data_IF_772956351203
#
_entry.id   IF_772956351203
#
_cell.length_a   1.000
_cell.length_b   1.000
_cell.length_c   1.000
_cell.angle_alpha   90.00
_cell.angle_beta   90.00
_cell.angle_gamma   90.00
#
_symmetry.space_group_name_H-M   'P 1'
#
loop_
_entity.id
_entity.type
_entity.pdbx_description
1 polymer ?
#
# COMPACT_ATOMS: atom_id res chain seq x y z
N UNK A 1 8.46 -9.60 9.46
CA UNK A 1 9.68 -10.19 10.21
C UNK A 1 10.06 -9.47 10.71
N UNK A 2 10.91 -9.44 11.70
CA UNK A 2 12.35 -8.68 12.29
C UNK A 2 13.08 -9.74 11.63
N UNK A 3 13.28 -10.85 11.69
CA UNK A 3 14.12 -11.68 10.97
C UNK A 3 14.44 -11.85 8.73
N UNK A 4 13.33 -11.18 8.97
CA UNK A 4 13.42 -10.77 7.28
C UNK A 4 14.38 -10.01 6.93
N UNK A 5 15.43 -10.40 5.94
CA UNK A 5 16.11 -9.88 5.41
C UNK A 5 15.52 -8.21 4.84
N UNK A 6 14.05 -8.42 3.78
CA UNK A 6 13.80 -7.46 4.00
C UNK A 6 12.57 -6.33 5.21
N UNK A 7 12.88 -6.44 6.39
CA UNK A 7 12.58 -5.79 7.12
C UNK A 7 12.44 -4.33 7.19
N UNK A 8 11.30 -3.90 7.54
CA UNK A 8 10.95 -2.45 7.25
C UNK A 8 10.34 -2.32 5.79
N UNK A 9 10.79 -2.76 4.73
CA UNK A 9 10.04 -2.67 3.58
C UNK A 9 8.39 -3.01 3.16
N UNK A 10 8.06 -3.01 2.28
CA UNK A 10 7.26 -3.62 1.59
C UNK A 10 6.98 -5.06 1.04
N UNK A 11 6.51 -5.77 1.65
CA UNK A 11 6.73 -7.34 0.86
C UNK A 11 5.93 -7.30 -0.27
N UNK A 12 5.11 -6.65 -0.93
CA UNK A 12 5.04 -6.24 -2.49
C UNK A 12 5.75 -5.30 -3.21
N UNK A 13 6.68 -6.44 -4.21
CA UNK A 13 7.89 -5.56 -4.82
C UNK A 13 7.39 -5.04 -6.60
N UNK A 14 7.82 -4.52 -7.17
CA UNK A 14 7.84 -4.42 -8.12
C UNK A 14 8.20 -5.30 -9.28
N UNK A 15 9.02 -7.07 -8.95
CA UNK A 15 8.46 -8.55 -9.19
C UNK A 15 7.10 -8.91 -9.40
N UNK A 16 6.90 -8.36 -8.07
CA UNK A 16 5.43 -9.19 -8.12
C UNK A 16 4.77 -8.47 -8.76
N UNK A 17 4.76 -7.06 -8.76
CA UNK A 17 3.55 -6.02 -9.96
C UNK A 17 3.61 -6.97 -11.09
N UNK A 18 4.97 -6.79 -12.05
CA UNK A 18 5.18 -7.61 -13.05
C UNK A 18 4.64 -8.99 -13.52
N UNK A 19 4.22 -9.60 -12.34
CA UNK A 19 4.02 -10.97 -12.65
C UNK A 19 2.56 -10.95 -12.11
N UNK A 20 1.98 -10.27 -11.50
CA UNK A 20 0.88 -9.57 -11.14
C UNK A 20 -0.44 -9.54 -13.09
N UNK A 21 0.73 -8.45 -13.43
CA UNK A 21 0.32 -7.72 -14.82
C UNK A 21 0.33 -9.10 -15.57
N UNK A 22 1.27 -10.26 -15.57
CA UNK A 22 1.48 -11.33 -16.50
C UNK A 22 0.38 -12.05 -16.35
N UNK A 23 -0.32 -12.72 -15.01
CA UNK A 23 -1.13 -13.28 -14.55
C UNK A 23 -2.10 -12.86 -15.08
N UNK A 24 -2.77 -11.07 -15.36
CA UNK A 24 -3.78 -10.46 -15.67
C UNK A 24 -4.29 -11.42 -16.82
N UNK A 25 -3.32 -11.34 -18.06
CA UNK A 25 -3.55 -11.64 -19.29
C UNK A 25 -3.78 -13.21 -19.73
N UNK A 26 -3.03 -14.29 -19.00
CA UNK A 26 -3.14 -15.48 -18.64
C UNK A 26 -4.84 -16.00 -17.94
N UNK A 27 -4.90 -15.22 -17.48
CA UNK A 27 -6.40 -15.03 -16.45
C UNK A 27 -7.53 -14.74 -17.99
N UNK A 28 -7.35 -14.08 -18.49
CA UNK A 28 -7.98 -13.42 -19.43
C UNK A 28 -8.75 -14.58 -20.44
N UNK A 29 -7.78 -15.37 -21.06
CA UNK A 29 -8.07 -16.00 -21.89
C UNK A 29 -8.09 -17.88 -21.07
N UNK A 30 -8.64 -18.13 -19.87
CA UNK A 30 -8.78 -19.37 -19.65
C UNK A 30 -10.33 -19.59 -19.35
N UNK A 31 -11.18 -20.60 -18.90
CA UNK A 31 -12.20 -20.47 -18.70
C UNK A 31 -12.32 -20.70 -17.13
N UNK A 32 -14.01 -19.87 -16.95
CA UNK A 32 -14.24 -19.92 -15.46
C UNK A 32 -13.66 -20.83 -14.72
N UNK A 33 -13.91 -21.90 -14.75
CA UNK A 33 -13.38 -23.02 -13.70
C UNK A 33 -12.02 -23.57 -13.28
N UNK A 34 -11.13 -22.94 -14.40
CA UNK A 34 -9.72 -22.76 -13.94
C UNK A 34 -9.24 -21.97 -13.72
N UNK A 35 -9.68 -20.48 -14.00
CA UNK A 35 -8.95 -19.15 -13.42
C UNK A 35 -9.33 -19.54 -11.97
N UNK A 36 -10.58 -20.00 -11.36
CA UNK A 36 -11.36 -20.46 -9.72
C UNK A 36 -9.96 -21.37 -9.78
N UNK A 37 -9.75 -22.25 -10.10
CA UNK A 37 -8.39 -23.17 -9.45
C UNK A 37 -7.21 -22.68 -9.98
N UNK A 38 -7.16 -21.71 -10.47
CA UNK A 38 -6.22 -20.94 -10.61
C UNK A 38 -5.57 -20.25 -9.48
N UNK A 39 -4.34 -20.49 -8.48
CA UNK A 39 -3.56 -19.62 -7.62
C UNK A 39 -2.74 -18.42 -8.08
N UNK A 40 -3.60 -17.96 -9.36
CA UNK A 40 -2.83 -16.68 -9.79
C UNK A 40 -3.32 -15.28 -9.46
N UNK A 41 -2.99 -14.28 -9.58
CA UNK A 41 -3.35 -12.51 -9.17
C UNK A 41 -3.38 -12.81 -7.74
N UNK A 42 -4.62 -12.04 -7.25
CA UNK A 42 -5.00 -11.79 -6.04
C UNK A 42 -4.71 -13.11 -5.02
N UNK A 43 -5.19 -14.10 -5.19
CA UNK A 43 -5.41 -15.11 -4.35
C UNK A 43 -3.66 -15.58 -4.23
N UNK A 44 -2.78 -15.38 -4.93
CA UNK A 44 -1.64 -15.35 -5.27
C UNK A 44 -0.46 -14.45 -4.07
N UNK A 45 -1.29 -13.27 -3.99
CA UNK A 45 -0.47 -12.26 -2.87
C UNK A 45 -0.78 -12.78 -1.50
N UNK A 46 -1.78 -13.21 -1.92
CA UNK A 46 -2.32 -13.25 -0.31
C UNK A 46 -1.89 -14.74 0.41
N UNK A 47 -1.60 -15.43 -0.50
CA UNK A 47 -0.89 -16.48 -0.35
C UNK A 47 0.98 -16.32 -0.19
N UNK A 48 1.28 -15.58 -0.36
CA UNK A 48 2.75 -15.30 -0.33
C UNK A 48 2.62 -14.13 0.40
N UNK A 49 1.65 -13.48 1.31
CA UNK A 49 1.94 -12.88 2.75
C UNK A 49 1.88 -11.34 2.28
N UNK A 50 1.82 -10.99 0.79
CA UNK A 50 2.19 -9.48 0.33
C UNK A 50 1.14 -9.12 0.76
N UNK A 51 0.04 -9.29 0.55
CA UNK A 51 -1.19 -8.58 1.16
C UNK A 51 -1.87 -9.21 2.04
N UNK A 52 -2.81 -8.90 3.15
CA UNK A 52 -3.37 -9.37 4.18
C UNK A 52 -4.96 -8.57 4.74
N UNK A 53 -6.04 -9.60 5.20
CA UNK A 53 -7.27 -9.42 4.99
C UNK A 53 -6.78 -8.72 6.91
N UNK A 54 -7.52 -7.35 6.63
CA UNK A 54 -7.51 -6.97 8.15
C UNK A 54 -8.65 -6.57 8.80
N UNK A 55 -9.24 -7.39 9.91
CA UNK A 55 -10.52 -7.08 10.83
C UNK A 55 -10.39 -6.02 11.82
N UNK A 56 -11.63 -5.63 11.81
CA UNK A 56 -12.22 -4.24 12.67
C UNK A 56 -11.21 -4.63 14.05
N UNK A 57 -10.83 -5.43 14.99
CA UNK A 57 -10.32 -5.50 15.67
C UNK A 57 -9.20 -5.69 15.90
N UNK A 58 -8.27 -6.14 14.91
CA UNK A 58 -7.21 -6.28 14.40
C UNK A 58 -6.62 -4.53 14.15
N UNK A 59 -7.11 -3.84 13.06
CA UNK A 59 -7.02 -3.05 13.32
C UNK A 59 -6.66 -1.88 14.17
N UNK A 60 -7.41 -1.72 15.50
CA UNK A 60 -7.55 -1.01 16.71
C UNK A 60 -5.48 -1.54 17.56
N UNK A 61 -5.17 -2.65 16.99
CA UNK A 61 -3.49 -2.51 17.28
C UNK A 61 -2.73 -2.82 16.52
N UNK A 62 -3.17 -2.73 14.83
CA UNK A 62 -2.06 -2.48 14.42
C UNK A 62 -1.26 -1.27 13.66
N UNK A 63 -0.36 -0.64 12.67
CA UNK A 63 0.00 0.34 12.45
C UNK A 63 0.27 0.93 11.02
N UNK A 64 -1.01 1.65 10.03
CA UNK A 64 -1.00 1.52 8.55
C UNK A 64 -0.57 2.63 8.17
N UNK A 65 0.64 2.71 7.30
CA UNK A 65 0.84 3.97 6.71
C UNK A 65 0.04 4.19 5.63
N UNK A 66 -0.19 5.86 5.05
CA UNK A 66 -0.77 5.75 4.17
C UNK A 66 -0.30 6.06 2.46
N UNK A 67 0.61 5.86 2.88
CA UNK A 67 1.67 6.07 1.30
C UNK A 67 3.14 5.34 1.51
N UNK A 68 3.51 4.14 0.18
CA UNK A 68 4.69 4.03 0.24
C UNK A 68 5.75 4.57 0.72
N UNK A 69 5.83 5.95 0.26
CA UNK A 69 6.68 7.00 0.44
C UNK A 69 6.93 7.39 1.97
N UNK A 70 5.76 7.45 2.79
CA UNK A 70 5.88 7.92 3.89
C UNK A 70 6.37 7.13 5.18
N UNK A 71 6.33 5.62 4.62
CA UNK A 71 7.07 4.23 4.83
C UNK A 71 8.55 4.61 4.83
N UNK A 72 9.08 4.68 4.25
CA UNK A 72 10.57 5.14 3.00
C UNK A 72 11.31 6.51 3.60
N UNK A 73 10.19 7.52 4.10
CA UNK A 73 10.39 8.55 5.10
C UNK A 73 10.45 8.31 6.72
N UNK A 74 10.10 7.91 6.78
CA UNK A 74 9.63 6.87 8.58
C UNK A 74 11.10 5.99 8.83
N UNK A 75 11.59 5.44 7.45
CA UNK A 75 12.84 4.49 7.43
C UNK A 75 14.16 5.48 7.79
N UNK A 76 14.01 6.25 6.73
CA UNK A 76 15.29 7.68 6.87
C UNK A 76 15.59 7.99 8.27
N UNK A 77 14.19 8.93 9.27
CA UNK A 77 14.14 8.94 10.05
C UNK A 77 14.57 8.27 10.97
N UNK A 78 14.32 7.03 11.25
CA UNK A 78 14.81 6.07 12.47
C UNK A 78 16.68 5.94 11.90
N UNK A 79 17.01 6.23 10.87
CA UNK A 79 17.92 6.14 10.50
C UNK A 79 19.36 7.57 10.68
N UNK A 80 18.47 8.56 11.40
CA UNK A 80 19.18 10.01 11.45
C UNK A 80 19.08 10.59 10.69
N UNK A 81 18.57 10.59 9.25
CA UNK A 81 18.39 10.91 7.75
C UNK A 81 17.50 12.42 8.43
N UNK A 82 17.69 13.94 7.78
CA UNK A 82 16.55 14.97 7.78
C UNK A 82 15.98 14.87 6.60
N UNK A 83 14.60 14.49 6.92
CA UNK A 83 13.45 14.58 5.59
C UNK A 83 14.14 15.86 4.53
N UNK A 84 13.89 15.93 2.84
CA UNK A 84 13.64 16.82 2.46
C UNK A 84 13.12 17.89 2.54
N UNK A 85 13.16 18.72 3.22
CA UNK A 85 12.02 20.04 2.99
C UNK A 85 11.57 20.17 1.69
N UNK A 86 10.37 20.80 1.45
CA UNK A 86 9.24 20.74 0.65
C UNK A 86 10.09 22.21 -0.06
N UNK A 87 10.10 21.60 -1.37
CA UNK A 87 10.63 22.66 -2.69
C UNK A 87 9.86 23.42 -3.27
N UNK A 88 10.69 24.44 -4.07
CA UNK A 88 9.75 25.20 -4.88
C UNK A 88 8.50 25.03 -5.74
N UNK A 89 9.13 23.24 -6.30
CA UNK A 89 8.39 22.74 -7.09
C UNK A 89 7.17 21.72 -6.28
N UNK A 90 7.37 21.61 -4.90
CA UNK A 90 6.00 21.73 -3.73
C UNK A 90 4.93 22.31 -3.16
N UNK A 91 4.97 23.40 -3.80
CA UNK A 91 3.75 24.40 -3.28
C UNK A 91 2.40 24.04 -3.53
N UNK A 92 2.48 23.65 -4.91
CA UNK A 92 1.09 23.13 -5.35
C UNK A 92 0.95 21.37 -4.81
N UNK A 93 1.36 20.23 -3.67
CA UNK A 93 1.60 19.28 -3.23
C UNK A 93 0.39 19.16 -2.28
N UNK A 94 -0.54 18.50 -2.31
CA UNK A 94 -1.58 18.57 -1.00
C UNK A 94 -0.35 18.37 0.51
N UNK A 95 -0.48 18.95 1.30
CA UNK A 95 -0.09 19.15 2.38
C UNK A 95 0.17 17.96 3.40
N UNK A 96 1.27 17.33 3.71
CA UNK A 96 1.02 15.80 4.27
C UNK A 96 1.04 16.57 5.60
N UNK A 97 0.23 15.53 6.68
CA UNK A 97 0.36 15.37 8.26
C UNK A 97 2.26 15.12 8.05
N UNK A 98 2.64 16.02 9.85
CA UNK A 98 3.96 15.90 9.82
C UNK A 98 4.26 14.22 10.45
N UNK A 99 5.69 13.68 9.97
CA UNK A 99 5.77 11.91 10.37
C UNK A 99 5.87 12.33 11.77
N UNK A 100 5.00 11.30 12.89
CA UNK A 100 5.58 10.80 13.95
C UNK A 100 6.96 10.71 14.30
N UNK A 101 7.80 11.13 15.02
CA UNK A 101 9.05 10.69 14.86
C UNK A 101 9.20 9.42 16.02
N UNK A 102 8.21 9.83 16.71
CA UNK A 102 8.17 8.47 17.82
C UNK A 102 7.01 7.47 17.65
N UNK A 103 6.72 7.41 16.55
CA UNK A 103 5.55 6.55 16.05
C UNK A 103 6.65 5.22 15.89
N UNK A 104 6.13 4.00 16.64
CA UNK A 104 6.80 2.39 16.13
C UNK A 104 6.67 2.12 15.21
N UNK A 105 7.25 1.33 14.63
CA UNK A 105 7.54 0.55 13.58
C UNK A 105 6.19 0.46 13.01
N UNK A 106 5.96 0.73 11.56
CA UNK A 106 4.74 0.25 10.67
C UNK A 106 4.53 -1.40 10.46
N UNK A 107 3.27 -1.69 10.52
CA UNK A 107 3.00 -3.20 10.05
C UNK A 107 2.07 -3.47 8.84
N UNK A 108 1.89 -2.25 8.51
CA UNK A 108 0.68 -2.25 7.30
C UNK A 108 0.78 -1.42 6.58
N UNK A 109 0.83 -1.00 5.06
CA UNK A 109 0.14 0.00 4.37
C UNK A 109 -0.82 -0.22 3.60
N UNK A 110 -1.85 1.13 3.46
CA UNK A 110 -3.12 1.34 3.25
C UNK A 110 -2.53 0.87 1.19
N UNK A 111 -3.34 0.50 0.44
CA UNK A 111 -3.24 -0.21 -0.77
C UNK A 111 -3.90 1.09 -1.28
N UNK A 112 -4.62 2.10 -1.43
CA UNK A 112 -4.87 3.45 -1.96
C UNK A 112 -5.76 4.25 -0.83
N UNK A 113 -6.37 5.18 -0.27
CA UNK A 113 -6.36 5.91 0.21
C UNK A 113 -8.10 5.88 -0.40
N UNK A 114 -8.30 6.45 -1.56
CA UNK A 114 -9.46 6.35 -2.51
C UNK A 114 -10.22 4.88 -2.16
N UNK A 115 -10.08 3.92 -1.70
CA UNK A 115 -10.54 2.57 -1.66
C UNK A 115 -11.48 2.99 -0.38
N UNK A 116 -11.31 3.98 0.51
CA UNK A 116 -12.28 3.88 1.42
C UNK A 116 -13.82 4.51 1.28
N UNK A 117 -13.60 5.04 -0.34
CA UNK A 117 -14.79 5.60 -0.97
C UNK A 117 -15.68 4.63 -1.50
N UNK A 118 -17.31 4.66 -1.19
CA UNK A 118 -18.12 3.79 -1.97
C UNK A 118 -18.68 4.43 -3.47
N UNK A 119 -18.65 3.06 -3.85
CA UNK A 119 -19.48 3.19 -5.08
C UNK A 119 -20.02 4.50 -6.11
N UNK A 120 -20.94 5.02 -5.33
CA UNK A 120 -21.31 6.38 -5.72
C UNK A 120 -20.39 7.49 -5.83
N UNK A 121 -19.64 7.66 -4.40
CA UNK A 121 -18.55 9.01 -4.50
C UNK A 121 -17.14 8.47 -5.10
N UNK A 122 -16.91 7.17 -5.61
CA UNK A 122 -15.75 7.10 -6.41
C UNK A 122 -16.03 7.48 -7.78
N UNK A 123 -17.23 7.86 -8.52
CA UNK A 123 -17.52 8.72 -10.09
C UNK A 123 -17.64 9.55 -9.64
N UNK A 124 -17.44 10.53 -8.07
CA UNK A 124 -17.31 12.20 -8.11
C UNK A 124 -15.60 12.63 -8.57
N UNK A 125 -15.28 13.43 -9.89
CA UNK A 125 -14.02 13.85 -10.56
C UNK A 125 -13.30 14.89 -8.67
N UNK A 126 -12.16 13.99 -8.29
CA UNK A 126 -11.70 15.46 -7.15
C UNK A 126 -12.50 15.44 -5.69
N UNK A 127 -13.04 14.41 -5.48
CA UNK A 127 -14.10 14.40 -4.41
C UNK A 127 -13.42 14.79 -2.97
N UNK A 128 -12.03 15.18 -3.05
CA UNK A 128 -11.20 15.54 -2.00
C UNK A 128 -10.97 16.89 -1.63
N UNK A 129 -11.66 17.85 -2.69
CA UNK A 129 -11.76 18.84 -2.98
C UNK A 129 -13.37 19.80 -3.17
N UNK A 130 -14.01 19.24 -2.79
CA UNK A 130 -15.34 19.65 -2.88
C UNK A 130 -15.69 19.85 -1.97
N UNK A 131 -16.93 20.64 -1.38
CA UNK A 131 -17.35 21.68 -0.06
C UNK A 131 -17.75 20.38 0.55
#
# INVERSE_FOLDING_TARGET
DPKSANHGNLVLTKELVQTLEDDREILAGMDPEEKERAELGWKRLVKLGAVEYVDAEEEETIMITMTPEDLENHRLLQQGYTLPESGPEDMNKRVKAAINPTAKQWTHCEIHPSMILGICASIIPFPDHNQ
#
